data_IF_001348955332
#
_entry.id   IF_001348955332
#
_cell.length_a   1.000
_cell.length_b   1.000
_cell.length_c   1.000
_cell.angle_alpha   90.00
_cell.angle_beta   90.00
_cell.angle_gamma   90.00
#
_symmetry.space_group_name_H-M   'P 1'
#
loop_
_entity.id
_entity.type
_entity.pdbx_description
1 polymer ?
#
# COMPACT_ATOMS: atom_id res chain seq x y z
N UNK A 1 -5.08 17.73 6.59
CA UNK A 1 -5.58 17.00 7.66
C UNK A 1 -6.77 15.95 6.73
N UNK A 2 -6.77 15.54 6.95
CA UNK A 2 -7.65 14.22 6.59
C UNK A 2 -8.95 14.46 7.44
N UNK A 3 -10.19 14.87 6.29
CA UNK A 3 -11.05 14.86 7.00
C UNK A 3 -12.73 14.56 6.53
N UNK A 4 -12.34 13.24 5.96
CA UNK A 4 -14.20 12.78 5.52
C UNK A 4 -14.27 12.81 7.14
N UNK A 5 -16.08 12.52 7.13
CA UNK A 5 -16.58 12.81 7.98
C UNK A 5 -16.65 11.49 8.65
N UNK A 6 -16.57 10.17 8.30
CA UNK A 6 -16.37 9.07 9.01
C UNK A 6 -14.92 8.84 9.37
N UNK A 7 -14.02 10.04 9.09
CA UNK A 7 -12.79 9.15 9.83
C UNK A 7 -11.84 7.68 8.72
N UNK A 8 -12.28 7.83 7.63
CA UNK A 8 -12.00 6.85 7.15
C UNK A 8 -11.20 6.91 6.03
N UNK A 9 -9.67 7.00 5.37
CA UNK A 9 -9.03 7.65 4.37
C UNK A 9 -9.85 7.39 3.13
N UNK A 10 -9.68 8.40 2.16
CA UNK A 10 -10.31 8.00 0.69
C UNK A 10 -9.83 6.92 -0.17
N UNK A 11 -8.44 6.31 0.24
CA UNK A 11 -7.81 5.06 -0.36
C UNK A 11 -7.20 4.44 0.46
N UNK A 12 -7.22 2.92 0.49
CA UNK A 12 -6.38 2.01 0.64
C UNK A 12 -5.81 1.24 -0.08
N UNK A 13 -4.32 1.73 -0.06
CA UNK A 13 -3.32 1.20 -1.46
C UNK A 13 -2.59 -0.17 -0.52
N UNK A 14 -3.11 -1.16 -1.27
CA UNK A 14 -2.33 -2.22 -0.77
C UNK A 14 -1.44 -3.13 -1.76
N UNK A 15 -0.38 -3.23 -0.92
CA UNK A 15 1.03 -3.51 -1.50
C UNK A 15 1.62 -4.83 -0.80
N UNK A 16 1.64 -6.34 -1.40
CA UNK A 16 1.70 -7.64 -1.09
C UNK A 16 3.26 -7.55 -1.58
N UNK A 17 3.59 -8.35 -0.23
CA UNK A 17 5.32 -8.84 -0.14
C UNK A 17 5.81 -9.54 0.20
N UNK A 18 6.76 -10.08 -0.44
CA UNK A 18 7.62 -10.88 -0.30
C UNK A 18 9.11 -11.35 -1.01
N UNK A 19 9.89 -11.40 -0.16
CA UNK A 19 11.13 -11.44 -0.22
C UNK A 19 11.77 -9.94 -1.23
N UNK A 20 11.38 -9.10 -0.98
CA UNK A 20 11.30 -7.87 -2.19
C UNK A 20 11.43 -6.78 -1.38
N UNK A 21 13.14 -7.13 -0.13
CA UNK A 21 13.91 -5.87 0.51
C UNK A 21 14.51 -4.84 -0.59
N UNK A 22 14.80 -5.33 -1.48
CA UNK A 22 16.07 -5.01 -2.84
C UNK A 22 14.89 -3.52 -2.70
N UNK A 23 13.99 -3.61 -3.48
CA UNK A 23 12.83 -2.36 -4.19
C UNK A 23 11.67 -1.86 -3.13
N UNK A 24 11.86 -2.89 -1.76
CA UNK A 24 10.67 -1.91 -0.95
C UNK A 24 10.62 -0.67 -0.37
N UNK A 25 11.73 -0.28 -0.49
CA UNK A 25 11.87 1.49 0.18
C UNK A 25 11.65 2.10 -0.78
N UNK A 26 12.19 1.91 -1.82
CA UNK A 26 11.94 3.30 -2.89
C UNK A 26 10.11 2.56 -3.26
N UNK A 27 9.90 1.81 -2.92
CA UNK A 27 8.41 1.77 -3.31
C UNK A 27 7.52 2.23 -2.27
N UNK A 28 7.40 2.23 -1.17
CA UNK A 28 7.17 2.84 0.54
C UNK A 28 7.16 4.54 0.37
N UNK A 29 8.61 4.75 -0.21
CA UNK A 29 9.17 6.32 -0.22
C UNK A 29 8.05 6.81 -1.31
N UNK A 30 7.26 5.95 -2.38
CA UNK A 30 7.17 6.62 -3.55
C UNK A 30 5.11 6.51 -3.33
N UNK A 31 5.32 6.18 -2.29
CA UNK A 31 3.59 5.53 -1.90
C UNK A 31 3.35 6.95 -0.76
N UNK A 32 4.31 7.39 0.07
CA UNK A 32 4.09 7.99 1.25
C UNK A 32 4.15 9.59 0.72
N UNK A 33 4.87 9.71 -0.60
CA UNK A 33 5.35 10.99 -1.52
C UNK A 33 3.88 11.87 -2.18
N UNK A 34 3.21 10.70 -1.85
CA UNK A 34 1.75 10.99 -2.91
C UNK A 34 0.96 12.11 -2.51
N UNK A 35 0.59 12.73 -3.57
CA UNK A 35 0.12 14.39 -3.27
C UNK A 35 -1.50 14.35 -2.86
N UNK A 36 -1.90 12.62 -3.01
CA UNK A 36 -3.19 12.42 -2.04
C UNK A 36 -3.02 12.08 -0.70
N UNK A 37 -2.97 12.72 0.32
CA UNK A 37 -2.29 12.48 1.38
C UNK A 37 -3.27 11.72 2.39
N UNK A 38 -4.19 11.67 2.15
CA UNK A 38 -5.33 10.94 2.92
C UNK A 38 -5.77 9.63 2.54
N UNK A 39 -4.84 8.34 2.95
CA UNK A 39 -4.37 7.49 2.84
C UNK A 39 -3.81 6.47 3.57
N UNK A 40 -4.48 5.67 3.49
CA UNK A 40 -3.77 4.30 4.72
C UNK A 40 -2.95 3.11 3.42
N UNK A 41 -2.16 2.72 3.93
CA UNK A 41 -0.53 1.90 3.01
C UNK A 41 -0.80 0.48 4.10
N UNK A 42 -1.49 -0.77 3.53
CA UNK A 42 -1.64 -1.78 3.82
C UNK A 42 -0.40 -2.72 3.74
N UNK A 43 0.71 -2.67 4.26
CA UNK A 43 1.64 -3.73 3.70
C UNK A 43 1.52 -5.23 3.88
N UNK A 44 1.46 -6.24 3.14
CA UNK A 44 1.30 -7.25 3.35
C UNK A 44 2.45 -8.38 3.63
N UNK A 45 2.84 -8.76 4.19
CA UNK A 45 3.95 -9.90 4.51
C UNK A 45 3.58 -10.99 4.60
N UNK A 46 3.92 -11.73 3.17
CA UNK A 46 3.88 -12.71 2.76
C UNK A 46 4.72 -14.13 3.48
N UNK A 47 4.77 -13.58 4.39
CA UNK A 47 6.11 -14.35 4.98
C UNK A 47 7.53 -14.63 4.71
N UNK A 48 8.07 -13.40 4.23
CA UNK A 48 9.15 -12.94 3.62
C UNK A 48 10.50 -13.76 4.60
N UNK A 49 11.60 -13.96 4.33
CA UNK A 49 12.25 -14.51 4.62
C UNK A 49 13.59 -13.44 5.00
N UNK A 50 13.78 -12.89 4.03
CA UNK A 50 14.69 -11.68 4.00
C UNK A 50 14.53 -10.70 4.98
N UNK A 51 14.47 -8.76 4.92
CA UNK A 51 14.53 -8.24 6.02
C UNK A 51 13.14 -7.16 5.32
N UNK A 52 12.27 -7.36 4.64
CA UNK A 52 11.22 -7.00 4.40
C UNK A 52 10.23 -6.36 5.41
N UNK A 53 10.29 -7.93 5.94
CA UNK A 53 9.49 -7.07 7.74
C UNK A 53 9.63 -5.86 8.60
N UNK A 54 11.48 -6.14 8.71
CA UNK A 54 11.80 -5.31 8.97
C UNK A 54 12.43 -3.87 8.55
N UNK A 55 11.70 -3.54 7.24
CA UNK A 55 11.76 -2.40 6.60
C UNK A 55 10.42 -1.94 6.68
N UNK A 56 9.62 -2.94 6.72
CA UNK A 56 8.07 -2.32 6.93
C UNK A 56 7.60 -1.33 8.34
N UNK A 57 8.00 -2.75 9.31
CA UNK A 57 8.42 -1.47 10.69
C UNK A 57 8.95 -0.64 10.84
N UNK A 58 10.23 0.16 10.33
CA UNK A 58 10.86 0.49 10.69
C UNK A 58 10.03 2.03 9.36
N UNK A 59 9.04 1.38 8.50
CA UNK A 59 8.01 2.73 8.10
C UNK A 59 7.19 3.35 9.19
N UNK A 60 6.12 1.84 9.28
CA UNK A 60 5.68 2.55 10.20
C UNK A 60 5.52 3.20 11.62
N UNK A 61 6.86 3.28 11.65
CA UNK A 61 7.77 4.42 13.31
C UNK A 61 7.35 5.40 12.20
N UNK A 62 7.74 5.66 11.31
CA UNK A 62 7.87 6.96 10.56
C UNK A 62 6.20 7.63 10.14
N UNK A 63 5.66 6.43 9.77
CA UNK A 63 4.45 7.43 9.37
C UNK A 63 3.27 6.38 9.95
N UNK A 64 2.19 7.10 10.46
CA UNK A 64 1.03 6.11 11.17
C UNK A 64 0.23 5.92 9.79
N UNK A 65 0.32 6.17 8.51
CA UNK A 65 -0.76 5.37 8.00
C UNK A 65 0.09 4.40 7.19
N UNK A 66 1.07 3.81 7.72
CA UNK A 66 1.93 2.69 7.22
C UNK A 66 1.26 1.21 8.19
N UNK A 67 0.73 0.23 7.70
CA UNK A 67 0.11 -0.74 8.20
C UNK A 67 0.71 -2.34 7.65
N UNK A 68 0.36 -2.93 8.65
CA UNK A 68 1.24 -4.44 8.18
C UNK A 68 0.44 -5.65 8.83
N UNK A 69 0.58 -6.48 7.89
CA UNK A 69 -0.78 -7.71 7.59
C UNK A 69 0.33 -8.87 8.12
N UNK A 70 1.21 -9.44 8.92
CA UNK A 70 2.50 -10.46 8.85
C UNK A 70 1.91 -11.82 9.19
N UNK A 71 1.75 -12.53 8.36
CA UNK A 71 1.38 -13.55 7.85
C UNK A 71 1.97 -14.54 7.21
N UNK A 72 1.96 -15.78 7.53
CA UNK A 72 2.88 -16.95 7.10
C UNK A 72 2.71 -16.97 5.43
N UNK A 73 3.44 -17.40 4.89
CA UNK A 73 3.09 -17.76 3.33
C UNK A 73 1.87 -18.63 2.84
N UNK A 74 1.13 -17.64 2.07
CA UNK A 74 -0.05 -18.47 1.39
C UNK A 74 -0.06 -18.24 -0.05
N UNK A 75 0.59 -17.05 -0.21
CA UNK A 75 0.25 -16.84 -2.10
C UNK A 75 -0.37 -15.30 -2.11
N UNK A 76 -0.15 -15.02 -3.12
CA UNK A 76 -1.00 -13.41 -3.99
C UNK A 76 -2.26 -13.25 -3.45
N UNK A 77 -2.80 -14.13 -3.78
CA UNK A 77 -4.49 -14.11 -3.87
C UNK A 77 -5.26 -14.11 -2.46
N UNK A 78 -4.37 -14.97 -1.54
CA UNK A 78 -4.58 -15.21 0.13
C UNK A 78 -4.11 -13.42 0.57
N UNK A 79 -3.08 -13.27 0.07
CA UNK A 79 -2.53 -11.55 0.82
C UNK A 79 -3.32 -10.72 0.52
N UNK A 80 -3.92 -10.49 -1.11
CA UNK A 80 -4.98 -9.46 -1.45
C UNK A 80 -5.99 -9.89 -0.14
N UNK A 81 -6.99 -10.88 -0.08
CA UNK A 81 -8.25 -10.71 0.68
C UNK A 81 -7.91 -10.08 2.04
N UNK A 82 -6.52 -10.72 2.46
CA UNK A 82 -6.49 -10.04 3.83
C UNK A 82 -6.25 -8.43 3.49
N UNK A 83 -5.60 -8.28 2.66
CA UNK A 83 -5.70 -6.70 2.51
C UNK A 83 -7.20 -5.99 2.23
N UNK A 84 -7.76 -6.74 1.60
CA UNK A 84 -9.17 -5.99 1.43
C UNK A 84 -10.06 -6.08 2.30
N UNK A 85 -10.06 -6.93 3.39
CA UNK A 85 -10.52 -6.65 4.95
C UNK A 85 -10.02 -6.32 5.72
N UNK A 86 -8.69 -5.87 5.79
CA UNK A 86 -8.57 -4.17 6.33
C UNK A 86 -8.98 -3.43 6.01
N UNK A 87 -8.77 -3.48 4.66
CA UNK A 87 -8.89 -2.10 3.96
C UNK A 87 -10.61 -0.89 4.20
N UNK A 88 -10.22 -0.02 4.90
CA UNK A 88 -11.28 1.09 5.20
C UNK A 88 -11.38 1.85 3.95
N UNK A 89 -10.64 2.40 3.06
CA UNK A 89 -11.03 3.10 2.13
C UNK A 89 -11.72 3.41 1.26
N UNK A 90 -12.28 4.34 0.56
CA UNK A 90 -13.30 4.43 -0.26
C UNK A 90 -13.17 3.68 -1.44
N UNK A 91 -11.83 3.96 -1.60
CA UNK A 91 -11.01 3.19 -3.38
C UNK A 91 -9.93 2.14 -2.53
N UNK A 92 -9.89 1.14 -3.41
CA UNK A 92 -8.77 0.40 -3.06
C UNK A 92 -8.15 0.39 -4.44
N UNK A 93 -6.34 0.62 -4.27
CA UNK A 93 -5.74 0.79 -5.42
C UNK A 93 -4.70 -0.77 -4.75
N UNK A 94 -3.66 -1.07 -5.84
CA UNK A 94 -2.90 -2.53 -5.09
C UNK A 94 -1.42 -1.67 -6.25
N UNK A 95 -0.30 -1.71 -5.38
CA UNK A 95 1.13 -1.46 -5.78
C UNK A 95 1.80 -2.39 -5.87
N UNK A 96 2.54 -3.13 -6.86
CA UNK A 96 3.24 -4.43 -6.60
C UNK A 96 4.61 -3.63 -5.79
N UNK A 97 4.99 -4.37 -5.19
CA UNK A 97 6.57 -4.07 -4.31
C UNK A 97 7.59 -3.86 -4.57
N UNK A 98 7.81 -4.20 -6.10
CA UNK A 98 8.82 -4.13 -6.72
C UNK A 98 8.25 -2.46 -7.94
N UNK A 99 7.67 -2.32 -7.38
CA UNK A 99 7.15 -1.26 -7.98
C UNK A 99 7.33 0.65 -7.59
N UNK A 100 7.14 1.79 -8.24
CA UNK A 100 7.07 3.14 -7.59
C UNK A 100 6.52 3.36 -8.33
N UNK A 101 5.63 4.55 -7.67
CA UNK A 101 4.66 5.56 -8.36
C UNK A 101 5.02 7.25 -8.54
N UNK A 102 4.63 7.74 -9.47
CA UNK A 102 4.45 9.06 -9.53
C UNK A 102 4.02 10.19 -8.60
N UNK A 103 4.27 11.14 -8.18
CA UNK A 103 4.02 11.44 -7.09
C UNK A 103 2.55 12.26 -6.87
N UNK A 104 1.77 12.20 -7.92
CA UNK A 104 0.46 12.48 -8.45
C UNK A 104 -0.07 11.84 -8.97
N UNK A 105 0.02 10.09 -8.91
CA UNK A 105 -0.22 8.83 -9.42
C UNK A 105 -1.84 8.68 -8.61
N UNK A 106 -2.28 8.70 -7.13
CA UNK A 106 -3.41 8.56 -7.25
C UNK A 106 -4.33 9.36 -7.02
N UNK A 107 -3.68 10.79 -6.46
CA UNK A 107 -4.48 11.65 -7.27
C UNK A 107 -5.29 11.74 -7.67
N UNK A 108 -4.35 11.48 -8.94
CA UNK A 108 -5.83 11.18 -10.50
C UNK A 108 -6.18 9.98 -10.64
N UNK A 109 -6.39 8.92 -10.23
CA UNK A 109 -6.63 7.69 -9.92
C UNK A 109 -7.69 7.68 -8.93
N UNK A 110 -7.84 8.61 -8.17
CA UNK A 110 -8.95 8.34 -7.08
C UNK A 110 -10.21 9.20 -7.53
N UNK A 111 -10.30 9.99 -8.16
CA UNK A 111 -11.43 11.17 -8.63
C UNK A 111 -12.53 10.14 -9.12
N UNK A 112 -13.92 10.28 -8.81
CA UNK A 112 -14.96 10.18 -9.48
C UNK A 112 -14.82 9.69 -11.09
N UNK A 113 -15.59 8.87 -11.23
CA UNK A 113 -16.57 7.56 -10.88
C UNK A 113 -15.41 6.58 -10.68
N UNK A 114 -14.12 6.79 -10.66
CA UNK A 114 -13.34 5.76 -10.28
C UNK A 114 -13.19 4.71 -9.02
N UNK A 115 -13.78 3.52 -9.29
CA UNK A 115 -14.16 3.06 -7.77
C UNK A 115 -13.08 1.95 -7.86
N UNK A 116 -12.64 1.32 -8.06
CA UNK A 116 -11.39 0.23 -8.42
C UNK A 116 -10.51 0.67 -9.37
N UNK A 117 -8.86 1.05 -8.66
CA UNK A 117 -7.87 0.93 -9.39
C UNK A 117 -7.26 -0.42 -9.89
N UNK A 118 -6.47 -0.34 -10.98
CA UNK A 118 -6.08 -0.89 -11.32
C UNK A 118 -4.61 -1.23 -10.90
N UNK A 119 -4.01 -2.40 -11.40
CA UNK A 119 -2.56 -2.32 -10.98
C UNK A 119 -2.32 -0.99 -11.19
N UNK A 120 -0.94 -0.46 -10.86
CA UNK A 120 -0.05 0.66 -11.33
C UNK A 120 1.26 0.69 -12.04
N UNK A 121 1.83 1.82 -12.47
CA UNK A 121 2.97 1.36 -13.14
C UNK A 121 3.80 0.64 -12.71
N UNK A 122 4.29 -0.31 -13.41
CA UNK A 122 5.02 -1.47 -13.32
C UNK A 122 6.61 -1.04 -13.53
N UNK A 123 7.61 -1.49 -13.05
CA UNK A 123 8.92 -0.82 -13.43
C UNK A 123 9.62 -2.21 -14.05
N UNK A 124 10.41 -1.49 -15.63
CA UNK A 124 10.42 -2.62 -16.71
C UNK A 124 12.21 -2.59 -16.63
#
# INVERSE_FOLDING_TARGET
MSTNASGSPVLSLLIPIYNVQRYLRECLDSALAQTLKDIEIICINDGSTDNSPAIIREYMERDGRVKMIDKANSGYGDSMNHGLEMARGKYVGILESDDFMASDALENLSRPPIAIMPTLRRRT
#
